data_IF_139694004930
#
_entry.id   IF_139694004930
#
_cell.length_a   1.000
_cell.length_b   1.000
_cell.length_c   1.000
_cell.angle_alpha   90.00
_cell.angle_beta   90.00
_cell.angle_gamma   90.00
#
_symmetry.space_group_name_H-M   'P 1'
#
loop_
_entity.id
_entity.type
_entity.pdbx_description
1 polymer ?
#
# COMPACT_ATOMS: atom_id res chain seq x y z
N UNK A 1 17.91 19.88 4.28
CA UNK A 1 17.58 18.74 3.26
C UNK A 1 16.97 19.76 2.31
N UNK A 2 17.44 19.47 0.85
CA UNK A 2 16.34 20.08 -0.11
C UNK A 2 15.01 19.45 -0.03
N UNK A 3 13.87 19.86 0.64
CA UNK A 3 12.90 19.44 0.11
C UNK A 3 12.27 18.59 -0.98
N UNK A 4 12.71 19.78 -2.09
CA UNK A 4 12.59 19.21 -3.62
C UNK A 4 13.14 17.74 -3.97
N UNK A 5 14.33 17.25 -3.30
CA UNK A 5 14.40 15.70 -3.17
C UNK A 5 13.99 14.41 -2.71
N UNK A 6 13.28 14.98 -1.80
CA UNK A 6 12.89 13.74 -1.30
C UNK A 6 10.84 13.87 -1.55
N UNK A 7 10.37 14.68 -1.52
CA UNK A 7 8.89 14.97 -2.00
C UNK A 7 8.70 14.15 -3.50
N UNK A 8 9.87 14.10 -3.82
CA UNK A 8 9.42 13.10 -5.72
C UNK A 8 9.62 11.49 -5.16
N UNK A 9 10.43 11.27 -4.34
CA UNK A 9 11.09 9.93 -3.88
C UNK A 9 9.63 9.37 -2.74
N UNK A 10 8.98 10.16 -1.88
CA UNK A 10 8.15 9.70 -1.26
C UNK A 10 6.78 9.61 -2.30
N UNK A 11 6.79 10.29 -3.19
CA UNK A 11 5.28 10.02 -3.89
C UNK A 11 5.90 8.60 -4.73
N UNK A 12 6.71 8.81 -4.83
CA UNK A 12 7.11 7.21 -5.85
C UNK A 12 6.82 6.22 -5.13
N UNK A 13 7.39 5.94 -3.74
CA UNK A 13 6.99 5.02 -2.76
C UNK A 13 5.27 4.87 -2.46
N UNK A 14 4.57 5.74 -2.19
CA UNK A 14 2.96 5.58 -2.05
C UNK A 14 2.70 5.60 -3.32
N UNK A 15 2.78 5.87 -4.42
CA UNK A 15 2.40 5.03 -5.79
C UNK A 15 2.63 3.58 -5.73
N UNK A 16 3.95 3.28 -5.74
CA UNK A 16 4.03 1.89 -5.73
C UNK A 16 3.72 1.00 -4.73
N UNK A 17 3.33 1.43 -3.52
CA UNK A 17 2.59 0.82 -2.46
C UNK A 17 0.78 1.02 -3.01
N UNK A 18 0.20 1.84 -3.58
CA UNK A 18 -0.98 2.23 -3.84
C UNK A 18 -1.56 0.87 -5.18
N UNK A 19 -0.21 1.23 -6.23
CA UNK A 19 -0.33 0.03 -6.76
C UNK A 19 -0.24 -1.55 -6.48
N UNK A 20 0.74 -2.28 -5.26
CA UNK A 20 0.90 -3.18 -4.89
C UNK A 20 -0.49 -3.61 -4.06
N UNK A 21 -1.28 -3.15 -3.31
CA UNK A 21 -2.51 -2.89 -2.92
C UNK A 21 -3.33 -3.09 -3.63
N UNK A 22 -3.74 -2.67 -4.78
CA UNK A 22 -4.90 -2.88 -5.59
C UNK A 22 -4.44 -3.80 -6.88
N UNK A 23 -2.62 -4.43 -6.72
CA UNK A 23 -2.78 -5.41 -7.42
C UNK A 23 -3.21 -6.59 -6.59
N UNK A 24 -3.11 -6.83 -5.94
CA UNK A 24 -3.25 -7.95 -4.00
C UNK A 24 -4.96 -7.76 -4.27
N UNK A 25 -5.62 -6.73 -4.09
CA UNK A 25 -6.97 -6.06 -3.83
C UNK A 25 -7.63 -7.09 -4.89
N UNK A 26 -7.18 -6.78 -6.43
CA UNK A 26 -7.87 -7.33 -7.68
C UNK A 26 -7.63 -9.15 -7.73
N UNK A 27 -6.28 -9.58 -7.35
CA UNK A 27 -6.02 -10.68 -7.26
C UNK A 27 -6.73 -11.82 -6.41
N UNK A 28 -7.02 -11.25 -5.04
CA UNK A 28 -7.76 -12.42 -4.26
C UNK A 28 -9.22 -11.96 -4.21
N UNK A 29 -9.90 -10.88 -4.81
CA UNK A 29 -11.12 -10.87 -5.09
C UNK A 29 -11.94 -11.53 -5.90
N UNK A 30 -13.07 -11.89 -5.35
CA UNK A 30 -14.21 -12.99 -6.42
C UNK A 30 -15.25 -11.67 -6.87
N UNK A 31 -15.69 -12.12 -7.98
CA UNK A 31 -16.68 -11.67 -8.72
C UNK A 31 -17.46 -12.19 -8.24
N UNK A 32 -18.50 -12.18 -7.36
CA UNK A 32 -20.17 -12.73 -7.90
C UNK A 32 -20.71 -12.74 -8.51
N UNK A 33 -21.96 -13.89 -8.39
CA UNK A 33 -22.91 -14.25 -9.72
C UNK A 33 -23.70 -13.17 -10.25
N UNK A 34 -23.54 -12.12 -9.41
CA UNK A 34 -24.14 -10.50 -9.43
C UNK A 34 -23.31 -9.52 -10.32
N UNK A 35 -21.92 -9.74 -10.06
CA UNK A 35 -21.11 -8.97 -10.92
C UNK A 35 -20.55 -7.82 -9.35
N UNK A 36 -20.81 -8.27 -8.70
CA UNK A 36 -20.45 -8.09 -7.43
C UNK A 36 -19.04 -7.76 -7.03
N UNK A 37 -17.54 -7.13 -6.56
CA UNK A 37 -17.20 -7.83 -6.36
C UNK A 37 -17.01 -7.68 -5.17
N UNK A 38 -15.82 -8.85 -3.83
CA UNK A 38 -16.43 -9.02 -2.76
C UNK A 38 -14.48 -10.19 -2.52
N UNK A 39 -14.27 -9.63 -1.49
CA UNK A 39 -12.88 -10.26 -0.43
C UNK A 39 -13.55 -10.65 0.96
N UNK A 40 -13.17 -11.83 0.95
CA UNK A 40 -13.20 -12.13 1.99
C UNK A 40 -12.39 -11.74 3.31
N UNK A 41 -13.35 -11.45 4.41
CA UNK A 41 -12.95 -10.91 5.72
C UNK A 41 -11.32 -11.56 5.93
N UNK A 42 -11.12 -12.71 5.62
CA UNK A 42 -9.33 -12.89 5.87
C UNK A 42 -8.38 -12.47 5.08
N UNK A 43 -8.79 -12.56 4.06
CA UNK A 43 -8.06 -11.56 2.94
C UNK A 43 -7.88 -10.21 3.01
N UNK A 44 -9.18 -9.28 2.80
CA UNK A 44 -9.25 -8.03 4.20
C UNK A 44 -8.62 -8.14 5.20
N UNK A 45 -8.58 -8.63 6.09
CA UNK A 45 -7.37 -8.46 7.37
C UNK A 45 -6.06 -8.89 6.75
N UNK A 46 -5.65 -9.84 6.38
CA UNK A 46 -4.48 -9.52 5.63
C UNK A 46 -3.78 -8.25 4.73
N UNK A 47 -4.76 -7.63 3.92
CA UNK A 47 -4.42 -6.42 3.30
C UNK A 47 -4.15 -5.33 4.22
N UNK A 48 -4.90 -5.22 5.25
CA UNK A 48 -5.00 -4.04 6.43
C UNK A 48 -3.55 -4.32 6.83
N UNK A 49 -3.41 -5.17 7.13
CA UNK A 49 -1.77 -5.78 8.21
C UNK A 49 -0.94 -5.40 7.06
N UNK A 50 -0.66 -6.01 5.76
CA UNK A 50 -0.01 -5.35 5.06
C UNK A 50 0.33 -3.76 4.89
N UNK A 51 -0.69 -3.61 4.70
CA UNK A 51 -0.87 -1.78 4.71
C UNK A 51 -0.08 -0.85 5.31
N UNK A 52 -0.32 -1.88 6.81
CA UNK A 52 0.11 -0.74 8.09
C UNK A 52 1.88 -0.81 8.16
N UNK A 53 1.64 -2.36 7.78
CA UNK A 53 3.77 -2.31 7.48
C UNK A 53 4.21 -1.46 6.95
N UNK A 54 3.30 -1.53 5.50
CA UNK A 54 4.46 -0.71 4.52
C UNK A 54 4.53 1.11 5.27
N UNK A 55 3.44 1.45 5.74
CA UNK A 55 3.58 2.29 6.15
C UNK A 55 4.34 3.15 7.39
N UNK A 56 4.65 2.11 7.90
CA UNK A 56 5.57 2.32 9.36
C UNK A 56 7.13 1.73 8.49
N UNK A 57 7.15 0.96 7.59
CA UNK A 57 8.42 1.03 6.90
C UNK A 57 8.50 2.31 6.23
N UNK A 58 7.77 2.64 5.70
CA UNK A 58 7.31 4.21 4.74
C UNK A 58 7.99 5.73 6.23
N UNK A 59 7.74 5.56 6.94
CA UNK A 59 7.77 6.42 8.05
C UNK A 59 9.15 6.12 9.17
N UNK A 60 9.81 5.04 9.06
CA UNK A 60 11.58 4.89 9.02
C UNK A 60 12.05 4.65 8.18
N UNK A 61 12.13 4.76 7.03
CA UNK A 61 13.12 4.95 5.97
C UNK A 61 12.90 6.51 5.64
N UNK A 62 11.78 7.30 5.73
CA UNK A 62 11.98 8.78 6.38
C UNK A 62 12.54 9.12 7.23
N UNK A 63 12.66 8.65 8.10
CA UNK A 63 13.27 8.99 9.89
C UNK A 63 14.67 8.59 9.86
N UNK A 64 14.90 7.77 9.19
CA UNK A 64 16.65 6.82 8.74
C UNK A 64 17.20 7.91 7.98
N UNK A 65 16.45 8.55 7.20
CA UNK A 65 17.57 9.48 5.93
C UNK A 65 17.52 11.14 6.17
N UNK A 66 16.39 11.33 7.35
CA UNK A 66 16.53 12.25 8.02
C UNK A 66 17.62 12.90 9.34
N UNK A 67 18.44 11.42 9.42
CA UNK A 67 19.42 11.72 10.94
C UNK A 67 20.65 11.78 9.71
#
# INVERSE_FOLDING_TARGET
>A
MDFKKVVPWVLAFVTLNSILGAALYSLIGETDNYGNFKINRFHQFILIVITLALVVATIKTFRCRNK
#
